data_IF_199329798795
#
_entry.id   IF_199329798795
#
_cell.length_a   1.000
_cell.length_b   1.000
_cell.length_c   1.000
_cell.angle_alpha   90.00
_cell.angle_beta   90.00
_cell.angle_gamma   90.00
#
_symmetry.space_group_name_H-M   'P 1'
#
loop_
_entity.id
_entity.type
_entity.pdbx_description
1 polymer ?
#
# COMPACT_ATOMS: atom_id res chain seq x y z
N UNK A 1 -2.01 3.73 28.46
CA UNK A 1 -0.82 3.65 27.89
C UNK A 1 0.47 4.51 29.10
N UNK A 2 1.27 3.52 29.79
CA UNK A 2 2.45 4.61 31.77
C UNK A 2 2.82 5.61 30.22
N UNK A 3 3.26 6.75 30.93
CA UNK A 3 4.14 7.82 31.10
C UNK A 3 5.40 7.32 29.93
N UNK A 4 6.42 6.31 30.78
CA UNK A 4 7.04 5.67 30.11
C UNK A 4 6.95 5.29 28.33
N UNK A 5 5.97 5.04 27.64
CA UNK A 5 5.92 4.57 26.86
C UNK A 5 5.78 5.38 25.67
N UNK A 6 5.21 6.61 26.17
CA UNK A 6 5.25 8.31 25.51
C UNK A 6 6.08 8.82 25.30
N UNK A 7 7.09 8.49 26.94
CA UNK A 7 8.51 9.35 26.44
C UNK A 7 9.55 8.25 25.47
N UNK A 8 9.25 7.06 24.98
CA UNK A 8 9.91 6.35 24.79
C UNK A 8 9.46 6.67 23.01
N UNK A 9 8.21 6.75 22.92
CA UNK A 9 7.55 7.11 21.74
C UNK A 9 7.97 8.76 21.18
N UNK A 10 8.17 9.43 21.76
CA UNK A 10 8.40 10.87 21.89
C UNK A 10 10.14 10.84 20.61
N UNK A 11 10.61 10.31 21.57
CA UNK A 11 12.14 9.89 21.75
C UNK A 11 12.32 9.63 20.17
N UNK A 12 12.01 8.73 19.60
CA UNK A 12 11.89 7.93 18.02
C UNK A 12 11.31 9.34 16.85
N UNK A 13 10.51 9.81 17.61
CA UNK A 13 10.24 11.35 16.87
C UNK A 13 11.04 12.17 16.27
N UNK A 14 11.69 12.35 17.71
CA UNK A 14 13.12 13.75 18.07
C UNK A 14 14.31 12.96 17.16
N UNK A 15 14.65 11.99 16.96
CA UNK A 15 15.39 11.73 16.58
C UNK A 15 15.91 11.03 15.26
N UNK A 16 14.34 10.93 14.28
CA UNK A 16 14.04 10.57 12.96
C UNK A 16 14.23 9.03 13.02
N UNK A 17 14.54 8.43 14.33
CA UNK A 17 14.62 6.68 14.23
C UNK A 17 13.47 6.15 13.58
N UNK A 18 13.27 5.16 13.12
CA UNK A 18 12.47 4.54 12.58
C UNK A 18 11.74 3.10 13.40
N UNK A 19 10.94 3.14 14.53
CA UNK A 19 10.47 2.01 15.34
C UNK A 19 10.35 0.87 14.61
N UNK A 20 11.20 -0.30 14.80
CA UNK A 20 10.83 -1.60 14.60
C UNK A 20 9.21 -1.69 14.46
N UNK A 21 8.01 -1.63 15.12
CA UNK A 21 6.45 -1.76 15.22
C UNK A 21 5.98 -0.79 14.28
N UNK A 22 6.54 -0.30 13.54
CA UNK A 22 5.64 0.44 12.25
C UNK A 22 6.16 -0.20 11.51
N UNK A 23 7.33 -0.83 11.12
CA UNK A 23 7.23 -1.78 9.95
C UNK A 23 6.46 -2.28 9.50
N UNK A 24 6.38 -3.08 8.41
CA UNK A 24 5.69 -3.71 7.46
C UNK A 24 5.01 -3.15 6.41
N UNK A 25 3.50 -4.58 6.25
CA UNK A 25 3.54 -4.09 4.81
C UNK A 25 2.11 -3.02 5.17
N UNK A 26 2.07 -2.14 3.85
CA UNK A 26 1.46 -1.28 3.64
C UNK A 26 0.47 -1.48 2.21
N UNK A 27 -1.10 -2.16 2.29
CA UNK A 27 -1.82 -2.41 1.19
C UNK A 27 -1.94 -0.99 0.80
N UNK A 28 -2.56 0.58 1.37
CA UNK A 28 -2.30 1.38 0.79
C UNK A 28 -1.07 2.21 -0.32
N UNK A 29 0.00 1.87 0.42
CA UNK A 29 0.65 2.40 -0.24
C UNK A 29 1.16 1.64 -1.64
N UNK A 30 0.73 -0.24 -1.41
CA UNK A 30 0.85 -0.64 -2.41
C UNK A 30 -0.17 -0.49 -3.76
N UNK A 31 -1.60 -0.67 -3.38
CA UNK A 31 -2.43 -0.56 -4.12
C UNK A 31 -2.53 1.33 -4.69
N UNK A 32 -2.53 2.11 -3.69
CA UNK A 32 -2.93 3.39 -3.96
C UNK A 32 -1.77 4.55 -4.23
N UNK A 33 -0.71 3.75 -4.63
CA UNK A 33 0.87 4.34 -4.72
C UNK A 33 1.15 5.72 -4.26
N UNK A 34 0.72 6.07 -5.94
CA UNK A 34 0.69 7.87 -6.08
C UNK A 34 -0.50 8.69 -4.91
N UNK A 35 -1.15 8.13 -4.68
CA UNK A 35 -2.36 9.11 -3.71
C UNK A 35 -1.78 8.50 -2.39
N UNK A 36 -1.73 7.46 -2.33
CA UNK A 36 -1.11 7.26 -0.67
C UNK A 36 0.08 8.51 -0.68
N UNK A 37 1.43 8.16 -1.63
CA UNK A 37 2.31 9.04 -1.39
C UNK A 37 1.77 10.48 -1.49
N UNK A 38 1.04 11.58 -1.57
CA UNK A 38 0.74 12.42 -1.81
C UNK A 38 0.15 12.89 0.02
N UNK A 39 -0.69 12.03 0.21
CA UNK A 39 -1.36 11.73 1.50
C UNK A 39 -0.70 11.66 2.80
N UNK A 40 1.14 11.25 2.54
CA UNK A 40 1.65 10.94 3.19
C UNK A 40 3.14 11.48 2.85
N UNK A 41 3.09 12.44 1.82
CA UNK A 41 4.64 13.36 2.07
C UNK A 41 5.63 12.18 1.19
N UNK A 42 4.97 11.36 0.59
CA UNK A 42 5.77 10.64 0.23
C UNK A 42 6.20 10.31 -1.07
N UNK A 43 7.05 11.10 -2.05
CA UNK A 43 7.28 11.30 -3.35
C UNK A 43 8.04 9.97 -4.16
N UNK A 44 8.51 9.20 -3.27
CA UNK A 44 8.71 8.02 -4.20
C UNK A 44 8.21 7.01 -4.69
N UNK A 45 6.47 6.67 -4.47
CA UNK A 45 5.72 6.24 -5.36
C UNK A 45 5.55 6.84 -6.77
N UNK A 46 6.03 8.21 -6.45
CA UNK A 46 5.83 8.72 -8.19
C UNK A 46 6.36 7.88 -9.08
N UNK A 47 7.61 7.13 -8.48
CA UNK A 47 8.20 6.09 -9.46
C UNK A 47 7.09 5.12 -10.54
N UNK A 48 6.34 5.02 -9.99
CA UNK A 48 5.09 4.16 -10.44
C UNK A 48 4.83 4.54 -11.75
N UNK A 49 4.94 5.76 -11.95
CA UNK A 49 4.84 6.57 -13.44
C UNK A 49 5.74 5.64 -14.72
N UNK A 50 6.44 5.18 -14.17
CA UNK A 50 7.81 4.80 -15.27
C UNK A 50 6.94 3.32 -15.17
N UNK A 51 7.37 3.34 -16.99
CA UNK A 51 6.42 2.00 -17.64
C UNK A 51 7.48 0.56 -17.16
N UNK A 52 6.65 -0.90 -17.26
CA UNK A 52 7.37 -1.63 -16.40
C UNK A 52 8.58 -1.45 -15.21
N UNK A 53 9.26 -1.05 -14.97
CA UNK A 53 9.52 -0.55 -13.33
C UNK A 53 8.69 -0.28 -12.35
N UNK A 54 7.09 -0.34 -12.60
CA UNK A 54 6.21 -0.14 -11.80
C UNK A 54 5.76 -1.58 -10.81
N UNK A 55 6.11 -2.33 -11.87
CA UNK A 55 5.89 -3.95 -11.92
C UNK A 55 6.15 -4.35 -10.34
N UNK A 56 8.06 -3.98 -10.21
CA UNK A 56 8.62 -4.10 -9.39
C UNK A 56 8.10 -3.40 -8.06
N UNK A 57 8.13 -1.69 -8.40
CA UNK A 57 8.35 -0.60 -7.60
C UNK A 57 6.56 -0.23 -6.85
N UNK A 58 5.95 -1.02 -7.23
CA UNK A 58 4.55 -1.35 -6.34
C UNK A 58 4.95 -2.00 -4.90
N UNK A 59 5.79 -3.20 -5.33
CA UNK A 59 5.85 -3.78 -4.17
C UNK A 59 6.81 -3.46 -2.87
N UNK A 60 7.36 -2.36 -3.68
CA UNK A 60 8.81 -1.90 -2.71
C UNK A 60 7.46 -0.83 -2.06
N UNK A 61 6.90 -0.04 -2.66
CA UNK A 61 5.72 0.87 -1.95
C UNK A 61 5.67 0.25 -1.11
N UNK A 62 4.69 -0.93 -0.71
CA UNK A 62 4.17 -1.95 0.18
C UNK A 62 5.02 -2.05 1.36
N UNK A 63 6.22 -2.61 0.48
CA UNK A 63 6.73 -3.14 1.85
C UNK A 63 7.65 -1.64 2.85
N UNK A 64 7.84 -0.65 2.09
CA UNK A 64 8.53 0.49 2.42
C UNK A 64 7.90 1.89 3.16
N UNK A 65 6.30 1.71 2.46
CA UNK A 65 5.27 2.60 2.59
C UNK A 65 5.44 3.41 4.20
N UNK A 66 5.67 2.71 5.00
CA UNK A 66 5.12 2.96 6.17
C UNK A 66 6.60 3.89 7.31
N UNK A 67 8.19 3.40 6.63
CA UNK A 67 9.28 3.83 7.12
C UNK A 67 9.21 5.39 6.14
N UNK A 68 8.91 5.14 5.20
CA UNK A 68 8.62 6.64 3.91
C UNK A 68 7.61 8.16 4.84
N UNK A 69 6.69 7.08 5.27
CA UNK A 69 6.10 8.08 5.59
C UNK A 69 5.67 8.68 7.05
N UNK A 70 6.78 7.75 7.99
CA UNK A 70 7.20 7.86 8.93
C UNK A 70 8.46 9.07 9.46
N UNK A 71 9.05 9.15 8.39
CA UNK A 71 10.47 9.73 7.68
C UNK A 71 9.83 11.22 7.23
N UNK A 72 8.99 11.58 6.63
CA UNK A 72 8.10 12.29 6.07
C UNK A 72 7.57 13.23 6.79
N UNK A 73 6.90 13.19 7.61
CA UNK A 73 6.04 13.76 8.37
C UNK A 73 5.97 13.85 10.30
N UNK A 74 5.31 14.75 10.78
CA UNK A 74 5.56 15.34 11.90
C UNK A 74 4.58 14.43 12.71
N UNK A 75 4.96 13.38 13.20
CA UNK A 75 3.71 12.31 14.10
C UNK A 75 4.31 12.93 15.50
N UNK A 76 3.33 13.25 16.61
CA UNK A 76 3.56 13.03 17.96
C UNK A 76 3.38 11.74 18.37
N UNK A 77 3.16 10.92 18.07
CA UNK A 77 3.44 9.71 18.75
C UNK A 77 3.21 8.60 17.92
N UNK A 78 3.76 7.62 17.71
CA UNK A 78 4.13 6.22 17.01
C UNK A 78 2.39 5.13 16.74
N UNK A 79 1.26 6.27 17.92
CA UNK A 79 0.39 5.38 17.82
C UNK A 79 -1.18 6.25 17.07
N UNK A 80 -0.49 7.63 16.98
CA UNK A 80 -1.16 8.95 15.97
C UNK A 80 -0.90 8.50 14.34
N UNK A 81 0.67 7.83 14.31
CA UNK A 81 1.04 6.98 13.04
C UNK A 81 0.11 6.22 12.81
N UNK A 82 0.37 4.80 13.25
CA UNK A 82 -0.48 3.66 13.21
C UNK A 82 -2.20 3.94 13.22
N UNK A 83 -2.44 4.50 13.83
CA UNK A 83 -4.03 5.14 13.14
C UNK A 83 -4.44 5.79 11.97
N UNK A 84 -3.08 5.87 11.30
CA UNK A 84 -3.41 6.93 9.88
C UNK A 84 -3.13 5.74 8.97
N UNK A 85 -1.96 4.92 8.84
CA UNK A 85 -1.37 3.89 8.54
C UNK A 85 -2.61 2.63 8.36
N UNK A 86 -3.64 2.92 9.83
CA UNK A 86 -4.15 1.70 9.57
C UNK A 86 -5.38 2.17 8.59
N UNK A 87 -5.75 3.39 8.39
CA UNK A 87 -6.98 3.66 7.20
C UNK A 87 -6.39 3.30 6.11
N UNK A 88 -5.02 3.87 5.74
CA UNK A 88 -4.59 3.47 4.57
C UNK A 88 -4.75 1.65 3.92
N UNK A 89 -4.45 0.92 5.32
CA UNK A 89 -4.48 -0.29 5.10
C UNK A 89 -5.57 -1.13 4.92
N UNK A 90 -6.44 -0.54 5.50
CA UNK A 90 -7.56 -0.96 5.35
C UNK A 90 -8.47 -0.70 4.20
N UNK A 91 -8.64 0.31 3.82
CA UNK A 91 -9.01 0.59 2.03
C UNK A 91 -8.25 0.26 1.36
N UNK A 92 -6.62 -0.06 1.04
CA UNK A 92 -5.76 -0.88 0.44
C UNK A 92 -6.06 -2.12 0.32
N UNK A 93 -6.23 -2.69 1.44
CA UNK A 93 -6.41 -4.41 1.32
C UNK A 93 -7.88 -4.51 1.01
N UNK A 94 -8.75 -3.80 1.36
CA UNK A 94 -10.44 -3.73 0.75
C UNK A 94 -10.23 -3.72 -0.95
N UNK A 95 -9.45 -2.91 -1.14
CA UNK A 95 -9.69 -2.36 -3.00
C UNK A 95 -8.28 -3.40 -3.64
N UNK A 96 -7.31 -4.53 -3.13
CA UNK A 96 -6.96 -5.37 -3.50
C UNK A 96 -7.90 -6.63 -3.88
N UNK A 97 -8.71 -6.90 -2.81
CA UNK A 97 -9.45 -7.46 -3.08
C UNK A 97 -10.77 -7.86 -3.99
N UNK A 98 -11.08 -6.19 -4.06
CA UNK A 98 -11.94 -5.98 -5.32
C UNK A 98 -11.41 -6.28 -6.48
N UNK A 99 -10.17 -5.32 -6.54
CA UNK A 99 -9.53 -5.74 -7.91
C UNK A 99 -8.88 -7.11 -8.35
N UNK A 100 -8.62 -7.85 -7.18
CA UNK A 100 -8.11 -9.28 -7.26
C UNK A 100 -10.15 -10.30 -8.33
N UNK A 101 -10.98 -9.82 -7.26
CA UNK A 101 -12.09 -10.48 -7.79
C UNK A 101 -12.68 -9.84 -9.17
N UNK A 102 -12.68 -8.76 -9.86
CA UNK A 102 -12.49 -8.02 -10.76
C UNK A 102 -11.76 -8.81 -11.80
N UNK A 103 -10.43 -9.00 -11.57
CA UNK A 103 -9.49 -9.26 -12.73
C UNK A 103 -9.55 -11.08 -12.75
N UNK A 104 -10.11 -11.88 -11.96
CA UNK A 104 -11.05 -13.08 -11.62
C UNK A 104 -11.59 -13.33 -13.10
N UNK A 105 -12.67 -12.54 -12.68
CA UNK A 105 -14.37 -12.39 -13.38
C UNK A 105 -14.04 -11.98 -14.60
N UNK A 106 -12.94 -11.08 -15.45
CA UNK A 106 -12.37 -10.78 -16.27
C UNK A 106 -11.92 -11.74 -16.85
N UNK A 107 -10.93 -12.71 -16.38
CA UNK A 107 -10.20 -13.84 -17.52
C UNK A 107 -10.93 -14.67 -17.37
N UNK A 108 -12.19 -15.16 -16.70
CA UNK A 108 -13.13 -16.32 -16.80
C UNK A 108 -14.15 -15.59 -17.82
N UNK A 109 -14.49 -14.27 -18.03
CA UNK A 109 -15.63 -14.43 -19.53
C UNK A 109 -14.38 -14.53 -20.23
N UNK A 110 -13.28 -13.88 -20.33
CA UNK A 110 -12.77 -14.11 -21.95
C UNK A 110 -12.49 -15.65 -22.02
N UNK A 111 -11.96 -16.32 -21.37
CA UNK A 111 -12.35 -18.09 -21.55
C UNK A 111 -13.40 -18.28 -21.96
N UNK A 112 -14.60 -18.05 -21.33
CA UNK A 112 -15.85 -18.17 -21.70
C UNK A 112 -16.06 -18.48 -23.04
N UNK A 113 -15.73 -16.50 -23.59
CA UNK A 113 -16.15 -16.13 -24.98
C UNK A 113 -14.95 -17.12 -26.31
N UNK A 114 -14.28 -16.84 -25.93
CA UNK A 114 -12.96 -17.92 -26.84
C UNK A 114 -13.46 -19.48 -26.64
N UNK A 115 -14.06 -20.10 -25.31
CA UNK A 115 -14.40 -21.18 -25.61
C UNK A 115 -15.73 -21.42 -26.55
N UNK A 116 -16.49 -20.14 -26.58
CA UNK A 116 -18.20 -20.66 -27.12
C UNK A 116 -17.15 -20.17 -28.46
N UNK A 117 -16.75 -19.26 -28.84
CA UNK A 117 -16.26 -18.78 -30.48
C UNK A 117 -15.82 -20.28 -30.80
N UNK A 118 -14.72 -21.01 -30.31
CA UNK A 118 -14.21 -21.93 -30.97
C UNK A 118 -15.39 -23.08 -31.14
N UNK A 119 -15.99 -23.15 -30.21
CA UNK A 119 -17.42 -24.25 -30.31
C UNK A 119 -17.96 -24.02 -31.80
N UNK A 120 -18.61 -22.79 -31.82
CA UNK A 120 -19.42 -21.83 -32.96
C UNK A 120 -18.62 -22.49 -34.30
N UNK A 121 -17.16 -22.79 -34.18
CA UNK A 121 -16.14 -22.75 -35.21
C UNK A 121 -15.79 -23.67 -35.78
N UNK A 122 -16.48 -24.96 -34.82
CA UNK A 122 -15.96 -26.53 -35.37
C UNK A 122 -17.92 -27.09 -35.41
N UNK A 123 -18.53 -26.10 -35.82
CA UNK A 123 -20.12 -26.91 -36.06
C UNK A 123 -20.15 -26.18 -37.83
#
# INVERSE_FOLDING_TARGET
>A
MDNNEQEYSREYVQNGVVPQEIKGWNWGAFCFNINWGFGNKSYLPLLCLVPFFNIIWIFVCGAKGNEWAWKNNNYQSIETFKAVQETWNRAGWISFLIGLAFAIMYILFFVFIGFAAFNSYNQ
#
